data_IF_742346320107
#
_entry.id   IF_742346320107
#
_cell.length_a   1.000
_cell.length_b   1.000
_cell.length_c   1.000
_cell.angle_alpha   90.00
_cell.angle_beta   90.00
_cell.angle_gamma   90.00
#
_symmetry.space_group_name_H-M   'P 1'
#
loop_
_entity.id
_entity.type
_entity.pdbx_description
1 polymer ?
#
# COMPACT_ATOMS: atom_id res chain seq x y z
N UNK A 1 -22.15 62.56 -13.48
CA UNK A 1 -22.51 63.70 -13.52
C UNK A 1 -23.85 64.37 -13.45
N UNK A 2 -23.82 65.46 -12.88
CA UNK A 2 -24.76 66.12 -11.94
C UNK A 2 -25.00 67.09 -13.32
N UNK A 3 -26.46 67.29 -13.56
CA UNK A 3 -26.49 68.61 -14.81
C UNK A 3 -27.05 69.50 -14.04
N UNK A 4 -26.58 70.62 -14.03
CA UNK A 4 -27.28 71.92 -13.85
C UNK A 4 -28.87 72.22 -13.91
N UNK A 5 -29.36 72.96 -13.13
CA UNK A 5 -31.04 73.50 -13.59
C UNK A 5 -30.44 74.96 -14.35
N UNK A 6 -31.49 74.96 -15.38
CA UNK A 6 -31.19 76.38 -15.91
C UNK A 6 -32.38 76.97 -15.34
N UNK A 7 -32.06 78.06 -14.43
CA UNK A 7 -32.87 78.99 -14.06
C UNK A 7 -34.21 80.11 -15.43
N UNK A 8 -34.89 79.65 -15.04
CA UNK A 8 -36.15 80.32 -16.10
C UNK A 8 -36.74 81.79 -15.45
N UNK A 9 -36.12 82.45 -15.94
CA UNK A 9 -36.82 83.85 -15.00
C UNK A 9 -38.08 83.56 -14.56
N UNK A 10 -39.02 84.44 -13.60
CA UNK A 10 -40.07 84.49 -13.63
C UNK A 10 -40.80 85.69 -13.46
N UNK A 11 -41.57 86.40 -14.13
CA UNK A 11 -41.86 87.31 -13.71
C UNK A 11 -42.88 88.04 -12.82
N UNK A 12 -43.49 86.51 -12.02
CA UNK A 12 -43.97 87.04 -10.81
C UNK A 12 -42.59 86.58 -9.49
N UNK A 13 -43.00 87.30 -8.45
CA UNK A 13 -42.32 87.26 -7.34
C UNK A 13 -42.51 86.05 -6.06
N UNK A 14 -44.12 85.10 -6.87
CA UNK A 14 -44.80 84.57 -5.80
C UNK A 14 -43.71 83.16 -5.76
N UNK A 15 -43.70 82.48 -4.64
CA UNK A 15 -43.67 81.01 -5.12
C UNK A 15 -44.83 79.94 -5.59
N UNK A 16 -43.99 79.25 -6.08
CA UNK A 16 -45.22 78.51 -7.14
C UNK A 16 -45.24 77.18 -6.29
N UNK A 17 -46.59 76.89 -6.18
CA UNK A 17 -47.47 75.60 -5.15
C UNK A 17 -47.98 74.88 -6.77
N UNK A 18 -47.24 73.69 -6.55
CA UNK A 18 -47.20 72.43 -7.48
C UNK A 18 -49.47 71.87 -7.04
N UNK A 19 -49.94 72.27 -8.40
CA UNK A 19 -51.14 71.94 -8.84
C UNK A 19 -51.31 70.47 -9.64
N UNK A 20 -51.49 69.73 -9.50
CA UNK A 20 -51.74 67.97 -10.06
C UNK A 20 -52.81 68.39 -11.25
N UNK A 21 -53.34 68.37 -12.32
CA UNK A 21 -53.52 67.96 -12.96
C UNK A 21 -54.05 66.63 -13.79
N UNK A 22 -55.40 66.09 -13.95
CA UNK A 22 -54.78 65.16 -15.10
C UNK A 22 -55.68 65.67 -16.51
N UNK A 23 -54.99 65.32 -17.41
CA UNK A 23 -56.22 65.34 -18.69
C UNK A 23 -55.88 64.40 -19.75
N UNK A 24 -56.41 63.65 -20.36
CA UNK A 24 -56.25 62.79 -21.48
C UNK A 24 -55.04 63.13 -22.35
N UNK A 25 -54.65 62.19 -23.02
CA UNK A 25 -53.66 62.14 -23.92
C UNK A 25 -53.96 63.46 -25.03
N UNK A 26 -55.23 64.05 -25.57
CA UNK A 26 -55.44 64.15 -26.53
C UNK A 26 -55.84 65.93 -25.54
N UNK A 27 -56.02 65.92 -24.52
CA UNK A 27 -55.96 67.59 -24.02
C UNK A 27 -54.46 67.79 -23.40
N UNK A 28 -53.56 66.99 -23.47
CA UNK A 28 -52.62 67.12 -23.28
C UNK A 28 -51.43 67.62 -24.70
N UNK A 29 -52.08 66.89 -25.95
CA UNK A 29 -51.69 67.36 -26.72
C UNK A 29 -51.80 68.96 -27.35
N UNK A 30 -53.43 69.08 -27.13
CA UNK A 30 -53.96 70.59 -27.41
C UNK A 30 -52.98 71.92 -26.43
N UNK A 31 -52.99 71.35 -25.39
CA UNK A 31 -52.41 72.11 -24.46
C UNK A 31 -50.75 72.38 -24.96
N UNK A 32 -50.27 71.31 -24.83
CA UNK A 32 -48.60 71.30 -25.69
C UNK A 32 -48.50 72.39 -26.92
N UNK A 33 -49.91 72.02 -27.70
CA UNK A 33 -49.45 73.12 -29.53
C UNK A 33 -50.03 74.42 -28.86
N UNK A 34 -50.86 75.02 -27.82
CA UNK A 34 -51.35 76.32 -27.35
C UNK A 34 -50.41 76.81 -26.77
N UNK A 35 -49.18 76.69 -26.16
CA UNK A 35 -47.96 76.30 -25.74
C UNK A 35 -46.98 76.95 -26.91
N UNK A 36 -46.76 76.30 -27.66
CA UNK A 36 -45.99 76.69 -28.81
C UNK A 36 -46.30 77.67 -29.15
N UNK A 37 -47.59 77.47 -29.52
CA UNK A 37 -48.07 78.62 -30.82
C UNK A 37 -48.17 80.24 -29.55
N UNK A 38 -48.29 80.44 -28.04
CA UNK A 38 -48.08 81.44 -28.26
C UNK A 38 -46.38 82.08 -27.36
N UNK A 39 -45.48 80.84 -27.78
CA UNK A 39 -43.93 80.78 -27.18
C UNK A 39 -43.91 80.96 -25.81
N UNK A 40 -45.39 80.13 -25.15
CA UNK A 40 -45.41 80.16 -23.88
C UNK A 40 -44.99 78.99 -23.26
N UNK A 41 -44.48 78.29 -22.52
CA UNK A 41 -44.20 76.86 -21.48
C UNK A 41 -45.89 76.47 -20.76
N UNK A 42 -46.22 75.68 -21.09
CA UNK A 42 -47.22 75.01 -20.16
C UNK A 42 -47.44 75.31 -19.26
N UNK A 43 -46.76 75.46 -18.34
CA UNK A 43 -46.98 75.97 -16.70
C UNK A 43 -47.11 77.63 -16.76
N UNK A 44 -46.42 78.13 -17.75
CA UNK A 44 -46.44 79.84 -18.09
C UNK A 44 -48.23 80.04 -18.64
N UNK A 45 -48.78 79.10 -19.42
CA UNK A 45 -49.57 79.24 -20.02
C UNK A 45 -51.23 78.99 -19.21
N UNK A 46 -51.07 78.25 -18.13
CA UNK A 46 -51.83 77.80 -17.42
C UNK A 46 -52.00 78.60 -16.43
N UNK A 47 -50.78 79.45 -15.66
CA UNK A 47 -50.65 80.55 -14.88
C UNK A 47 -51.49 81.86 -15.63
N UNK A 48 -50.69 82.39 -16.38
CA UNK A 48 -51.68 83.39 -17.23
C UNK A 48 -53.35 83.13 -17.52
N UNK A 49 -53.92 81.90 -17.90
CA UNK A 49 -55.27 81.31 -17.83
C UNK A 49 -56.12 81.95 -16.48
N UNK A 50 -55.01 81.54 -15.70
CA UNK A 50 -55.85 81.17 -13.78
C UNK A 50 -55.74 82.51 -13.65
N UNK A 51 -54.59 83.36 -14.24
CA UNK A 51 -54.77 84.99 -13.87
C UNK A 51 -55.66 85.60 -14.21
N UNK A 52 -56.19 85.48 -15.51
CA UNK A 52 -57.24 85.90 -16.12
C UNK A 52 -56.34 86.95 -17.37
N UNK A 53 -54.97 86.89 -17.43
CA UNK A 53 -53.90 87.13 -18.19
C UNK A 53 -54.38 87.00 -19.82
N UNK A 54 -54.45 85.46 -19.62
CA UNK A 54 -55.00 84.93 -21.15
C UNK A 54 -56.62 84.48 -20.93
N UNK A 55 -57.34 84.60 -21.90
CA UNK A 55 -58.78 84.37 -22.12
C UNK A 55 -58.74 83.16 -23.25
N UNK A 56 -59.43 82.38 -23.30
CA UNK A 56 -59.66 80.77 -23.73
C UNK A 56 -61.20 81.31 -24.46
N UNK A 57 -61.56 82.19 -25.73
CA UNK A 57 -62.56 82.07 -26.32
C UNK A 57 -62.46 81.15 -27.27
N UNK A 58 -63.65 79.81 -27.26
CA UNK A 58 -64.46 79.33 -28.14
C UNK A 58 -65.68 79.31 -28.53
N UNK A 59 -65.97 79.64 -29.34
CA UNK A 59 -67.36 79.78 -30.40
C UNK A 59 -68.08 78.35 -30.28
N UNK A 60 -67.52 76.93 -29.71
CA UNK A 60 -68.13 76.02 -29.46
C UNK A 60 -67.66 75.11 -28.30
N UNK A 61 -67.71 76.54 -27.08
CA UNK A 61 -67.70 76.27 -25.99
C UNK A 61 -68.69 75.78 -24.87
N UNK A 62 -69.33 74.83 -24.61
CA UNK A 62 -70.66 73.94 -23.67
C UNK A 62 -70.62 75.11 -22.10
N UNK A 63 -69.40 75.62 -21.97
CA UNK A 63 -69.65 76.59 -21.02
C UNK A 63 -68.53 77.53 -20.82
N UNK A 64 -68.55 78.74 -20.65
CA UNK A 64 -67.63 80.01 -20.44
C UNK A 64 -67.64 80.49 -18.83
N UNK A 65 -66.60 80.79 -18.65
CA UNK A 65 -66.65 80.98 -17.35
C UNK A 65 -65.41 82.37 -17.16
N UNK A 66 -66.29 83.90 -17.39
CA UNK A 66 -65.23 85.02 -16.91
C UNK A 66 -65.10 85.30 -15.66
N UNK A 67 -63.48 85.29 -15.38
CA UNK A 67 -63.02 85.75 -14.40
C UNK A 67 -63.04 87.83 -14.25
N UNK A 68 -63.68 88.27 -13.96
CA UNK A 68 -63.66 89.55 -13.61
C UNK A 68 -62.36 90.20 -12.86
N UNK A 69 -61.30 90.69 -13.13
CA UNK A 69 -60.25 91.00 -12.41
C UNK A 69 -60.39 92.54 -11.88
N UNK A 70 -60.34 92.66 -10.49
CA UNK A 70 -60.57 94.36 -10.31
C UNK A 70 -58.87 95.17 -10.83
N UNK A 71 -59.15 96.53 -10.84
CA UNK A 71 -58.13 97.07 -11.63
C UNK A 71 -57.13 97.24 -10.33
N UNK A 72 -55.10 96.91 -11.12
CA UNK A 72 -54.11 96.91 -10.51
C UNK A 72 -53.84 98.29 -9.27
N UNK A 73 -53.62 97.89 -8.07
CA UNK A 73 -52.54 98.44 -6.97
C UNK A 73 -51.26 97.54 -6.16
N UNK A 74 -50.61 97.74 -6.84
CA UNK A 74 -49.20 98.60 -5.88
C UNK A 74 -48.79 97.30 -4.71
N UNK A 75 -47.89 96.27 -4.39
CA UNK A 75 -46.94 96.20 -3.46
C UNK A 75 -47.54 96.63 -2.33
N UNK A 76 -47.06 96.03 -1.27
CA UNK A 76 -47.01 95.68 -0.25
C UNK A 76 -46.84 94.47 0.82
N UNK A 77 -45.45 94.55 1.01
CA UNK A 77 -45.23 93.24 2.21
C UNK A 77 -46.21 92.56 3.66
N UNK A 78 -46.85 90.95 3.64
CA UNK A 78 -46.22 90.90 4.92
C UNK A 78 -47.19 89.77 5.69
N UNK A 79 -46.83 88.67 5.59
CA UNK A 79 -46.98 87.89 7.07
C UNK A 79 -48.94 87.96 7.11
N UNK A 80 -48.80 86.02 7.63
CA UNK A 80 -49.69 85.95 8.32
C UNK A 80 -51.66 85.77 7.96
N UNK A 81 -51.97 84.63 8.23
CA UNK A 81 -53.17 84.58 8.85
C UNK A 81 -54.31 84.37 8.50
N UNK A 82 -55.03 83.31 8.19
CA UNK A 82 -56.48 82.63 8.29
C UNK A 82 -57.31 83.52 8.47
N UNK A 83 -58.63 83.53 7.49
CA UNK A 83 -60.01 83.44 7.65
C UNK A 83 -60.84 83.35 6.94
N UNK A 84 -61.88 82.61 6.94
CA UNK A 84 -63.33 82.11 6.24
C UNK A 84 -63.71 82.65 5.20
N UNK A 85 -64.32 82.54 4.31
CA UNK A 85 -65.65 83.52 3.87
C UNK A 85 -66.44 82.02 3.34
N UNK A 86 -67.70 82.61 3.66
CA UNK A 86 -69.02 81.93 3.56
C UNK A 86 -69.53 82.65 2.59
N UNK A 87 -70.13 81.81 1.63
CA UNK A 87 -71.15 82.47 0.09
C UNK A 87 -72.54 82.38 0.86
N UNK A 88 -73.45 83.40 0.71
CA UNK A 88 -74.90 83.74 1.54
C UNK A 88 -75.49 83.37 -0.25
N UNK A 89 -76.87 82.68 -0.40
CA UNK A 89 -77.91 82.24 -1.36
C UNK A 89 -79.48 82.97 -0.53
N UNK A 90 -79.78 83.92 -1.41
CA UNK A 90 -80.90 84.02 -1.23
C UNK A 90 -82.38 83.84 -1.81
N UNK A 91 -83.46 83.01 -1.27
CA UNK A 91 -84.54 82.76 -1.73
C UNK A 91 -85.60 84.11 -1.72
N UNK A 92 -86.58 84.27 -2.52
CA UNK A 92 -87.97 85.20 -2.31
C UNK A 92 -89.24 84.40 -3.03
N UNK A 93 -90.33 84.41 -1.68
CA UNK A 93 -91.38 83.61 -1.47
C UNK A 93 -92.24 84.95 -2.10
N UNK A 94 -93.22 84.64 -2.70
CA UNK A 94 -94.17 85.88 -3.20
C UNK A 94 -95.99 85.22 -3.70
N UNK A 95 -96.49 86.00 -1.98
CA UNK A 95 -97.77 86.49 -1.66
C UNK A 95 -98.64 85.97 -2.40
N UNK A 96 -99.85 85.88 -1.67
CA UNK A 96 -101.61 85.34 -2.05
C UNK A 96 -101.85 86.59 -2.10
N UNK A 97 -103.55 86.63 -1.93
CA UNK A 97 -104.16 86.92 -3.05
C UNK A 97 -104.91 88.09 -2.78
N UNK A 98 -105.90 88.89 -4.16
CA UNK A 98 -106.56 90.04 -3.74
C UNK A 98 -107.94 90.22 -3.71
N UNK A 99 -108.81 90.01 -2.62
CA UNK A 99 -110.51 90.62 -2.58
C UNK A 99 -110.83 92.00 -2.98
N UNK A 100 -112.08 91.74 -3.17
CA UNK A 100 -112.86 93.25 -2.60
C UNK A 100 -113.22 93.50 -3.90
N UNK A 101 -114.46 93.88 -4.67
CA UNK A 101 -115.33 94.50 -4.21
C UNK A 101 -116.74 94.76 -3.96
N UNK A 102 -117.60 94.92 -3.01
CA UNK A 102 -118.67 95.04 -2.72
C UNK A 102 -119.24 96.30 -3.01
N UNK A 103 -120.59 96.54 -3.85
CA UNK A 103 -121.53 97.42 -3.98
C UNK A 103 -122.61 97.07 -3.88
N UNK A 104 -123.41 97.38 -2.75
CA UNK A 104 -125.07 97.28 -2.61
C UNK A 104 -125.24 98.61 -3.84
N UNK A 105 -126.48 99.08 -4.14
CA UNK A 105 -127.55 99.60 -3.62
C UNK A 105 -128.98 98.91 -3.63
N UNK A 106 -129.60 99.48 -2.10
CA UNK A 106 -130.69 100.02 -2.00
C UNK A 106 -131.72 99.58 -2.77
N UNK A 107 -132.80 98.86 -2.31
CA UNK A 107 -134.54 99.52 -1.94
C UNK A 107 -134.98 99.23 -3.54
N UNK A 108 -135.91 98.17 -3.80
CA UNK A 108 -137.15 98.54 -4.22
C UNK A 108 -137.53 97.05 -4.00
N UNK A 109 -139.61 96.86 -3.87
CA UNK A 109 -139.72 95.31 -3.37
C UNK A 109 -139.47 94.61 -4.36
N UNK A 110 -139.03 93.10 -3.81
CA UNK A 110 -138.65 92.25 -4.02
C UNK A 110 -139.81 91.67 -4.98
N UNK A 111 -140.03 91.62 -6.00
CA UNK A 111 -141.17 90.69 -7.10
C UNK A 111 -141.02 89.19 -6.58
N UNK A 112 -142.15 88.59 -6.19
CA UNK A 112 -141.88 87.24 -6.11
C UNK A 112 -140.75 86.46 -7.26
N UNK A 113 -140.94 86.98 -8.39
CA UNK A 113 -140.03 86.06 -9.46
C UNK A 113 -138.45 86.84 -9.29
N UNK A 114 -138.28 87.48 -8.44
CA UNK A 114 -136.33 88.08 -8.02
C UNK A 114 -135.99 87.20 -6.87
N UNK A 115 -136.91 86.55 -5.88
CA UNK A 115 -136.49 86.18 -4.90
C UNK A 115 -136.91 84.09 -5.40
N UNK A 116 -137.55 83.77 -6.98
CA UNK A 116 -137.49 82.43 -7.35
C UNK A 116 -136.16 82.74 -8.08
N UNK A 117 -135.50 83.82 -8.52
CA UNK A 117 -134.28 83.91 -9.41
C UNK A 117 -132.96 83.73 -8.68
N UNK A 118 -133.35 84.34 -7.51
CA UNK A 118 -132.49 84.09 -6.29
C UNK A 118 -132.48 82.57 -5.79
N UNK A 119 -133.31 81.86 -5.76
CA UNK A 119 -133.40 80.83 -5.48
C UNK A 119 -132.81 79.89 -6.29
N UNK A 120 -133.31 79.96 -7.36
CA UNK A 120 -132.47 78.81 -8.72
C UNK A 120 -131.37 79.18 -8.74
N UNK A 121 -130.81 80.46 -8.62
CA UNK A 121 -129.17 80.74 -8.60
C UNK A 121 -128.61 80.32 -7.09
N UNK A 122 -128.88 80.18 -6.27
CA UNK A 122 -128.65 79.80 -5.25
C UNK A 122 -128.72 77.83 -5.06
N UNK A 123 -129.62 77.34 -5.77
CA UNK A 123 -129.74 75.97 -6.50
C UNK A 123 -128.39 75.62 -7.40
N UNK A 124 -128.24 76.21 -8.29
CA UNK A 124 -127.00 76.67 -9.30
C UNK A 124 -125.89 76.30 -8.72
N UNK A 125 -125.53 77.47 -7.63
CA UNK A 125 -124.14 77.13 -6.75
C UNK A 125 -124.17 76.40 -6.03
N UNK A 126 -125.28 76.13 -5.42
CA UNK A 126 -124.76 74.64 -4.59
C UNK A 126 -124.53 73.41 -5.52
N UNK A 127 -125.19 72.94 -6.52
CA UNK A 127 -124.92 72.28 -7.14
C UNK A 127 -123.52 72.09 -8.07
N UNK A 128 -123.14 73.56 -8.09
CA UNK A 128 -121.43 73.80 -8.62
C UNK A 128 -120.57 73.42 -7.86
N UNK A 129 -121.26 73.99 -6.26
CA UNK A 129 -120.23 73.83 -5.21
C UNK A 129 -120.10 72.09 -5.05
N UNK A 130 -121.24 71.32 -5.07
CA UNK A 130 -121.24 69.76 -4.95
C UNK A 130 -120.41 69.49 -5.61
N UNK A 131 -120.67 69.94 -6.77
CA UNK A 131 -119.53 69.12 -8.24
C UNK A 131 -118.21 69.26 -8.20
N UNK A 132 -117.54 70.69 -7.40
CA UNK A 132 -116.69 71.13 -7.17
C UNK A 132 -116.17 70.20 -6.26
N UNK A 133 -117.12 70.14 -4.70
CA UNK A 133 -116.22 69.27 -3.89
C UNK A 133 -116.15 67.75 -3.82
N UNK A 134 -117.11 67.03 -5.18
CA UNK A 134 -116.91 65.89 -5.96
C UNK A 134 -115.34 65.33 -6.49
N UNK A 135 -115.24 66.57 -7.40
CA UNK A 135 -113.88 66.63 -8.29
C UNK A 135 -112.80 67.00 -7.04
N UNK A 136 -112.50 67.80 -6.00
CA UNK A 136 -111.87 68.14 -4.89
C UNK A 136 -111.33 66.50 -3.90
N UNK A 137 -112.30 65.99 -4.10
CA UNK A 137 -112.13 64.86 -3.34
C UNK A 137 -111.74 63.23 -4.23
N UNK A 138 -112.37 63.71 -5.58
CA UNK A 138 -111.60 62.43 -6.58
C UNK A 138 -109.73 63.58 -6.46
N UNK A 139 -109.50 64.12 -6.92
CA UNK A 139 -107.99 64.74 -7.17
C UNK A 139 -107.51 63.90 -5.48
N UNK A 140 -107.95 64.70 -4.35
CA UNK A 140 -107.43 63.98 -3.38
C UNK A 140 -107.13 62.78 -3.42
N UNK A 141 -108.13 61.61 -3.87
CA UNK A 141 -107.98 60.24 -3.54
C UNK A 141 -107.27 59.72 -4.66
N UNK A 142 -107.08 60.26 -5.95
CA UNK A 142 -105.71 60.51 -6.76
C UNK A 142 -104.54 60.93 -6.10
N UNK A 143 -103.99 61.79 -5.59
CA UNK A 143 -103.18 62.32 -4.91
C UNK A 143 -102.52 61.18 -4.08
N UNK A 144 -103.78 60.78 -3.13
CA UNK A 144 -103.29 59.50 -1.98
C UNK A 144 -102.99 58.40 -2.96
N UNK A 145 -103.25 58.36 -3.83
CA UNK A 145 -102.79 56.71 -4.77
C UNK A 145 -101.09 56.50 -5.43
N UNK A 146 -101.63 58.04 -6.10
CA UNK A 146 -99.75 58.07 -6.27
C UNK A 146 -98.56 58.51 -5.21
N UNK A 147 -99.15 59.23 -4.64
CA UNK A 147 -98.25 59.36 -2.82
C UNK A 147 -97.76 57.75 -2.69
N UNK A 148 -99.14 56.79 -2.55
CA UNK A 148 -98.44 55.37 -2.34
C UNK A 148 -98.09 54.67 -3.19
N UNK A 149 -98.20 54.78 -4.27
CA UNK A 149 -97.62 53.98 -6.03
C UNK A 149 -95.55 54.63 -5.45
N UNK A 150 -95.80 56.07 -5.30
CA UNK A 150 -94.39 56.63 -5.14
C UNK A 150 -93.53 56.12 -3.97
N UNK A 151 -94.43 55.88 -3.00
CA UNK A 151 -93.71 55.28 -1.92
C UNK A 151 -93.59 53.84 -2.06
N UNK A 152 -94.02 52.68 -2.58
CA UNK A 152 -93.68 51.85 -3.12
C UNK A 152 -92.61 51.49 -3.69
N UNK A 153 -92.40 52.92 -4.89
CA UNK A 153 -91.65 52.31 -5.93
C UNK A 153 -90.00 52.73 -5.23
N UNK A 154 -89.99 53.83 -4.44
CA UNK A 154 -89.15 54.37 -3.63
C UNK A 154 -88.51 53.13 -2.50
N UNK A 155 -89.22 52.47 -2.17
CA UNK A 155 -89.16 50.86 -1.04
C UNK A 155 -88.38 50.19 -2.11
N UNK A 156 -89.07 49.93 -3.15
CA UNK A 156 -88.43 49.31 -4.22
C UNK A 156 -87.15 49.40 -4.70
N UNK A 157 -87.00 50.91 -4.96
CA UNK A 157 -85.71 50.73 -5.31
C UNK A 157 -84.81 50.99 -4.32
N UNK A 158 -84.65 51.35 -3.16
CA UNK A 158 -83.89 51.00 -2.00
C UNK A 158 -83.77 49.66 -1.31
N UNK A 159 -84.87 48.72 -1.72
CA UNK A 159 -84.46 47.40 -1.71
C UNK A 159 -83.78 46.75 -2.92
N UNK A 160 -84.01 46.97 -4.38
CA UNK A 160 -82.68 46.60 -5.08
C UNK A 160 -81.31 47.30 -5.14
N UNK A 161 -81.45 48.70 -4.60
CA UNK A 161 -79.92 49.00 -4.38
C UNK A 161 -79.39 48.08 -3.56
N UNK A 162 -80.15 47.43 -2.15
CA UNK A 162 -79.89 46.76 -1.41
C UNK A 162 -79.11 45.56 -1.35
N UNK A 163 -79.58 44.97 -2.69
CA UNK A 163 -79.88 43.80 -3.61
C UNK A 163 -78.35 43.84 -4.42
N UNK A 164 -78.19 44.86 -4.92
CA UNK A 164 -77.08 45.52 -6.08
C UNK A 164 -76.02 45.28 -4.88
N UNK A 165 -75.68 46.09 -4.06
CA UNK A 165 -74.35 46.27 -3.03
C UNK A 165 -74.07 44.72 -2.67
N UNK A 166 -75.42 43.99 -2.08
CA UNK A 166 -74.93 42.72 -1.74
C UNK A 166 -74.25 41.51 -2.69
N UNK A 167 -74.87 41.70 -4.26
CA UNK A 167 -73.94 41.46 -5.42
C UNK A 167 -72.78 42.02 -5.35
N UNK A 168 -72.67 43.14 -5.58
CA UNK A 168 -70.80 43.76 -5.24
C UNK A 168 -70.20 43.50 -4.27
N UNK A 169 -70.54 43.13 -3.18
CA UNK A 169 -69.64 42.29 -2.09
C UNK A 169 -69.48 40.97 -2.19
N UNK A 170 -70.50 40.20 -3.18
CA UNK A 170 -70.04 38.63 -3.27
C UNK A 170 -69.22 38.50 -4.50
N UNK A 171 -69.42 39.43 -5.51
CA UNK A 171 -68.13 39.41 -6.73
C UNK A 171 -67.34 39.38 -6.15
N UNK A 172 -67.11 40.75 -5.49
CA UNK A 172 -65.63 41.26 -4.52
C UNK A 172 -65.21 39.77 -3.83
N UNK A 173 -65.69 39.50 -3.07
CA UNK A 173 -65.54 38.28 -2.11
C UNK A 173 -64.90 37.08 -2.75
N UNK A 174 -65.62 36.63 -4.07
CA UNK A 174 -65.27 35.34 -5.00
C UNK A 174 -63.87 35.93 -5.94
N UNK A 175 -63.68 37.33 -6.24
CA UNK A 175 -62.65 37.29 -7.05
C UNK A 175 -61.52 37.21 -6.19
N UNK A 176 -61.17 37.74 -4.37
CA UNK A 176 -60.63 37.66 -3.93
C UNK A 176 -59.92 35.77 -3.28
N UNK A 177 -61.19 35.09 -3.44
CA UNK A 177 -60.76 34.13 -2.90
C UNK A 177 -60.28 32.93 -4.12
N UNK A 178 -60.82 33.88 -5.26
CA UNK A 178 -59.89 33.19 -6.80
C UNK A 178 -58.72 33.25 -6.98
N UNK A 179 -58.37 34.46 -6.58
CA UNK A 179 -57.17 35.01 -6.36
C UNK A 179 -56.20 34.27 -5.08
N UNK A 180 -56.22 34.30 -4.03
CA UNK A 180 -55.72 33.72 -3.45
C UNK A 180 -56.12 31.99 -3.96
N UNK A 181 -56.45 31.11 -4.27
CA UNK A 181 -56.83 30.03 -4.59
C UNK A 181 -55.54 29.32 -5.77
N UNK A 182 -55.45 30.83 -6.91
CA UNK A 182 -54.68 30.70 -8.25
C UNK A 182 -52.95 30.91 -7.52
N UNK A 183 -52.84 31.68 -6.38
CA UNK A 183 -51.50 31.83 -5.90
C UNK A 183 -51.34 30.29 -5.12
N UNK A 184 -52.47 29.66 -4.20
CA UNK A 184 -51.97 28.37 -3.82
C UNK A 184 -51.94 27.55 -4.52
N UNK A 185 -52.17 26.96 -6.01
CA UNK A 185 -52.12 25.77 -6.75
C UNK A 185 -50.68 26.17 -7.61
N UNK A 186 -50.27 27.72 -7.90
CA UNK A 186 -48.91 28.20 -8.03
C UNK A 186 -47.82 27.91 -7.34
N UNK A 187 -47.74 27.62 -6.21
CA UNK A 187 -47.06 27.25 -4.93
C UNK A 187 -46.91 25.71 -4.76
N UNK A 188 -48.10 25.36 -5.11
CA UNK A 188 -48.22 23.97 -5.07
C UNK A 188 -47.52 23.34 -6.27
N UNK A 189 -47.81 23.90 -7.30
CA UNK A 189 -46.92 23.53 -8.40
C UNK A 189 -45.76 23.57 -8.35
N UNK A 190 -45.20 24.92 -8.01
CA UNK A 190 -43.78 25.19 -7.82
C UNK A 190 -43.12 23.78 -6.79
N UNK A 191 -43.73 23.40 -5.75
CA UNK A 191 -43.47 23.00 -4.25
C UNK A 191 -43.42 20.83 -5.54
N UNK A 192 -43.78 20.62 -6.17
CA UNK A 192 -44.69 19.29 -7.21
C UNK A 192 -43.22 19.48 -7.74
N UNK A 193 -42.52 20.85 -8.64
CA UNK A 193 -41.97 20.54 -9.45
C UNK A 193 -40.41 20.16 -8.98
N UNK A 194 -39.94 20.98 -7.76
CA UNK A 194 -39.05 20.90 -6.68
C UNK A 194 -39.10 19.53 -6.05
N UNK A 195 -40.28 19.03 -5.59
CA UNK A 195 -39.93 17.78 -5.26
C UNK A 195 -39.58 16.47 -6.21
N UNK A 196 -40.39 16.70 -7.50
CA UNK A 196 -39.62 15.49 -8.46
C UNK A 196 -38.27 16.23 -8.93
N UNK A 197 -37.29 17.10 -8.63
CA UNK A 197 -36.03 17.59 -8.96
C UNK A 197 -35.38 16.46 -7.78
N UNK A 198 -36.01 16.67 -6.79
CA UNK A 198 -35.25 16.07 -5.43
C UNK A 198 -35.21 14.40 -5.79
N UNK A 199 -36.22 13.69 -6.13
CA UNK A 199 -36.66 12.55 -6.55
C UNK A 199 -35.50 12.41 -7.43
N UNK A 200 -35.27 12.97 -8.70
CA UNK A 200 -34.72 12.74 -9.97
C UNK A 200 -33.21 12.42 -9.16
N UNK A 201 -32.82 13.36 -8.55
CA UNK A 201 -30.98 14.06 -7.86
C UNK A 201 -31.00 12.46 -6.82
N UNK A 202 -31.88 12.04 -6.06
CA UNK A 202 -32.13 10.93 -5.09
C UNK A 202 -31.58 9.50 -5.76
N UNK A 203 -32.28 9.69 -6.89
CA UNK A 203 -32.73 8.47 -7.97
C UNK A 203 -30.49 8.31 -8.45
N UNK A 204 -30.51 9.34 -8.62
CA UNK A 204 -29.53 9.27 -9.37
C UNK A 204 -28.23 8.79 -8.15
N UNK A 205 -28.11 9.78 -7.60
CA UNK A 205 -27.09 9.18 -6.42
C UNK A 205 -27.61 7.92 -5.79
N UNK A 206 -28.52 6.96 -5.69
CA UNK A 206 -28.59 5.80 -5.46
C UNK A 206 -27.92 4.95 -6.76
N UNK A 207 -28.37 5.28 -7.98
CA UNK A 207 -27.78 4.53 -8.93
C UNK A 207 -26.21 4.50 -8.76
N UNK A 208 -25.54 5.71 -8.62
CA UNK A 208 -23.84 6.12 -8.54
C UNK A 208 -23.64 4.99 -7.34
N UNK A 209 -24.21 4.69 -6.14
CA UNK A 209 -23.77 4.37 -4.72
C UNK A 209 -23.89 2.53 -4.83
N UNK A 210 -24.85 2.73 -6.23
CA UNK A 210 -24.52 1.30 -6.66
C UNK A 210 -24.01 0.88 -7.68
N UNK A 211 -23.48 1.41 -8.61
CA UNK A 211 -22.55 1.07 -9.20
C UNK A 211 -21.38 1.26 -8.22
N UNK A 212 -21.03 2.27 -7.51
CA UNK A 212 -19.29 2.24 -6.63
C UNK A 212 -19.43 0.30 -5.66
N UNK A 213 -20.77 0.54 -5.40
CA UNK A 213 -20.44 -0.60 -4.31
C UNK A 213 -20.05 -2.29 -5.26
N UNK A 214 -20.92 -1.98 -6.20
CA UNK A 214 -20.28 -3.46 -7.32
C UNK A 214 -19.20 -3.44 -7.73
N UNK A 215 -18.33 -2.38 -8.06
CA UNK A 215 -16.70 -2.16 -7.72
C UNK A 215 -16.04 -2.35 -7.33
N UNK A 216 -16.76 -2.17 -5.66
CA UNK A 216 -15.97 -2.34 -4.56
C UNK A 216 -15.89 -3.87 -4.19
N UNK A 217 -17.24 -4.49 -4.93
CA UNK A 217 -17.15 -5.98 -4.41
C UNK A 217 -16.20 -6.76 -5.19
N UNK A 218 -15.88 -6.20 -6.80
CA UNK A 218 -15.29 -6.34 -7.68
C UNK A 218 -14.04 -6.71 -7.17
N UNK A 219 -13.49 -5.62 -6.65
CA UNK A 219 -12.26 -5.20 -5.99
C UNK A 219 -11.82 -6.46 -4.64
N UNK A 220 -12.99 -6.54 -4.12
CA UNK A 220 -12.74 -7.34 -2.92
C UNK A 220 -12.61 -8.70 -3.35
N UNK A 221 -12.69 -9.14 -4.21
CA UNK A 221 -13.20 -10.26 -4.57
C UNK A 221 -11.97 -10.84 -5.46
N UNK A 222 -11.25 -9.86 -6.46
CA UNK A 222 -10.38 -9.89 -7.27
C UNK A 222 -8.96 -9.83 -5.72
N UNK A 223 -9.25 -9.08 -4.78
CA UNK A 223 -8.02 -9.83 -3.82
C UNK A 223 -7.74 -10.09 -2.70
N UNK A 224 -9.36 -10.92 -2.78
CA UNK A 224 -9.48 -12.21 -2.33
C UNK A 224 -8.73 -13.74 -3.15
N UNK A 225 -8.92 -13.88 -4.60
CA UNK A 225 -8.04 -14.19 -5.15
C UNK A 225 -6.56 -14.57 -4.92
N UNK A 226 -6.22 -13.26 -4.97
CA UNK A 226 -4.58 -12.53 -5.02
C UNK A 226 -4.25 -13.46 -3.64
N UNK A 227 -4.93 -13.41 -2.64
CA UNK A 227 -4.36 -13.09 -1.52
C UNK A 227 -4.49 -15.22 -1.54
N UNK A 228 -5.50 -15.96 -1.73
CA UNK A 228 -5.59 -17.40 -2.31
C UNK A 228 -4.34 -17.46 -2.85
N UNK A 229 -4.27 -17.10 -3.88
CA UNK A 229 -2.70 -17.34 -4.69
C UNK A 229 -1.67 -17.21 -4.28
N UNK A 230 -1.62 -16.43 -3.61
CA UNK A 230 0.34 -15.95 -3.10
C UNK A 230 -0.01 -16.80 -1.61
N UNK A 231 -0.95 -17.56 -0.93
CA UNK A 231 -1.30 -18.38 -0.11
C UNK A 231 -0.53 -19.68 -0.33
N UNK A 232 -1.03 -20.25 -1.43
CA UNK A 232 -0.66 -20.94 -2.22
C UNK A 232 0.72 -20.71 -2.37
N UNK A 233 1.44 -20.36 -3.29
CA UNK A 233 2.71 -20.08 -3.55
C UNK A 233 3.58 -19.64 -2.07
N UNK A 234 3.33 -19.27 -1.29
CA UNK A 234 3.97 -19.58 0.06
C UNK A 234 3.86 -21.11 0.53
N UNK A 235 3.18 -21.84 0.43
CA UNK A 235 2.83 -23.33 0.89
C UNK A 235 3.79 -23.90 -0.44
N UNK A 236 4.21 -23.74 -1.62
CA UNK A 236 4.80 -24.33 -2.48
C UNK A 236 5.96 -24.22 -1.92
N UNK A 237 6.79 -22.88 -1.72
CA UNK A 237 7.90 -22.31 -1.44
C UNK A 237 8.10 -22.85 -0.19
N UNK A 238 7.30 -23.11 1.20
CA UNK A 238 7.93 -23.89 2.30
C UNK A 238 8.21 -25.32 2.22
N UNK A 239 7.49 -26.32 1.11
CA UNK A 239 7.85 -27.56 0.53
C UNK A 239 9.26 -27.67 0.03
N UNK A 240 9.52 -26.79 -0.75
CA UNK A 240 10.64 -26.85 -1.96
C UNK A 240 11.78 -26.71 -0.86
N UNK A 241 11.52 -25.66 0.48
CA UNK A 241 12.59 -25.14 1.39
C UNK A 241 12.80 -26.52 2.01
N UNK A 242 11.58 -27.21 2.53
CA UNK A 242 12.03 -28.52 3.38
C UNK A 242 13.15 -29.80 2.84
N UNK A 243 12.01 -29.78 1.47
CA UNK A 243 12.70 -30.77 0.22
C UNK A 243 14.33 -30.23 0.02
N UNK A 244 15.03 -29.28 -0.60
CA UNK A 244 16.14 -29.25 -0.36
C UNK A 244 17.16 -29.04 0.67
N UNK A 245 16.19 -29.12 2.03
CA UNK A 245 16.92 -28.86 3.24
C UNK A 245 17.31 -30.46 3.70
N UNK A 246 15.88 -31.32 3.33
CA UNK A 246 16.31 -32.91 3.88
C UNK A 246 17.29 -33.23 2.47
N UNK A 247 17.65 -32.94 1.16
CA UNK A 247 18.50 -33.04 0.31
C UNK A 247 19.84 -32.46 0.70
N UNK A 248 20.14 -31.50 1.34
CA UNK A 248 21.37 -31.17 1.71
C UNK A 248 21.98 -31.68 3.37
N UNK A 249 20.56 -32.26 4.09
CA UNK A 249 21.42 -33.18 4.64
C UNK A 249 21.96 -34.90 4.26
N UNK A 250 20.98 -35.15 3.29
CA UNK A 250 21.59 -36.29 2.50
C UNK A 250 23.40 -36.49 2.16
N UNK A 251 23.20 -35.34 1.62
CA UNK A 251 24.60 -35.08 0.59
C UNK A 251 25.53 -34.84 2.06
N UNK A 252 25.04 -33.89 3.01
CA UNK A 252 26.06 -33.78 4.35
C UNK A 252 26.61 -35.37 4.74
N UNK A 253 26.07 -36.03 5.05
CA UNK A 253 26.19 -37.61 5.56
C UNK A 253 26.76 -38.35 4.52
N UNK A 254 26.49 -38.27 3.29
CA UNK A 254 27.14 -39.02 2.14
C UNK A 254 28.81 -38.58 2.68
N UNK A 255 28.66 -36.74 2.19
CA UNK A 255 30.47 -36.61 2.17
C UNK A 255 30.93 -37.16 3.29
N UNK A 256 30.36 -36.79 4.72
CA UNK A 256 31.18 -37.36 6.05
C UNK A 256 31.50 -39.31 5.90
N UNK A 257 30.61 -39.93 5.34
CA UNK A 257 30.90 -41.27 4.55
C UNK A 257 31.96 -41.32 4.04
N UNK A 258 32.16 -41.03 2.61
CA UNK A 258 33.46 -40.68 1.88
C UNK A 258 34.52 -40.52 2.63
N UNK A 259 34.45 -39.26 3.83
CA UNK A 259 35.36 -38.80 4.41
C UNK A 259 36.10 -39.56 5.19
N UNK A 260 35.42 -40.56 5.87
CA UNK A 260 35.77 -42.01 6.85
C UNK A 260 36.37 -42.76 6.04
N UNK A 261 35.38 -43.09 4.42
CA UNK A 261 36.28 -44.43 3.83
C UNK A 261 37.52 -43.88 3.35
N UNK A 262 37.58 -43.05 2.69
CA UNK A 262 39.26 -42.43 2.78
C UNK A 262 40.24 -42.24 3.80
N UNK A 263 39.78 -41.80 4.87
CA UNK A 263 40.53 -42.53 5.95
C UNK A 263 40.80 -43.75 6.52
N UNK A 264 40.22 -44.89 6.44
CA UNK A 264 40.13 -46.14 6.73
C UNK A 264 40.83 -46.64 5.72
N UNK A 265 40.90 -45.86 4.65
CA UNK A 265 41.74 -46.35 3.08
C UNK A 265 43.30 -45.85 3.23
N UNK A 266 43.28 -44.48 4.24
CA UNK A 266 44.72 -44.07 4.34
C UNK A 266 45.52 -44.95 5.56
N UNK A 267 44.77 -45.68 6.60
CA UNK A 267 45.36 -46.15 7.85
C UNK A 267 45.56 -47.55 6.57
N UNK A 268 45.24 -48.03 5.79
CA UNK A 268 45.28 -49.22 5.30
C UNK A 268 46.48 -49.08 4.26
N UNK A 269 46.86 -48.03 3.58
CA UNK A 269 47.88 -47.86 3.13
C UNK A 269 49.20 -47.73 4.03
N UNK A 270 49.07 -46.68 4.67
CA UNK A 270 50.20 -46.55 5.74
C UNK A 270 50.41 -47.83 7.09
N UNK A 271 49.52 -48.90 6.58
CA UNK A 271 49.70 -50.12 7.33
C UNK A 271 50.65 -51.01 6.30
N UNK A 272 50.11 -51.16 5.25
CA UNK A 272 50.66 -51.75 4.40
C UNK A 272 51.90 -51.27 3.84
N UNK A 273 52.34 -49.68 4.14
CA UNK A 273 53.61 -49.32 3.77
C UNK A 273 54.79 -50.17 4.98
N UNK A 274 54.42 -50.06 6.06
CA UNK A 274 55.00 -50.50 7.11
C UNK A 274 55.15 -51.89 6.59
N UNK A 275 54.18 -52.64 6.92
CA UNK A 275 54.37 -53.76 6.10
C UNK A 275 55.87 -54.40 5.23
N UNK A 276 55.58 -53.64 3.94
CA UNK A 276 56.45 -53.56 3.38
C UNK A 276 58.13 -53.10 3.49
N UNK A 277 58.19 -52.19 4.35
CA UNK A 277 59.58 -51.56 4.86
C UNK A 277 59.72 -52.85 5.99
N UNK A 278 58.93 -53.62 6.51
CA UNK A 278 59.35 -54.72 7.41
C UNK A 278 59.98 -55.99 6.69
N UNK A 279 59.66 -56.36 5.66
CA UNK A 279 59.39 -57.30 5.16
C UNK A 279 61.13 -57.20 4.21
N UNK A 280 61.21 -55.65 3.72
CA UNK A 280 62.72 -55.71 3.11
C UNK A 280 63.79 -55.31 3.75
N UNK A 281 63.43 -54.95 4.89
CA UNK A 281 64.52 -55.24 6.38
C UNK A 281 64.84 -56.60 6.91
N UNK A 282 63.65 -57.77 6.49
CA UNK A 282 63.93 -59.12 6.77
C UNK A 282 64.37 -59.77 5.38
N UNK A 283 64.27 -59.47 4.16
CA UNK A 283 64.66 -59.59 3.24
C UNK A 283 66.41 -59.22 3.02
N UNK A 284 67.31 -57.74 3.81
CA UNK A 284 68.46 -57.51 3.92
C UNK A 284 68.89 -58.35 4.74
N UNK A 285 68.66 -58.63 5.87
CA UNK A 285 68.92 -59.43 6.97
C UNK A 285 69.36 -61.10 6.31
N UNK A 286 68.69 -61.80 5.28
CA UNK A 286 68.43 -62.94 4.84
C UNK A 286 69.43 -62.82 3.93
N UNK A 287 69.62 -61.72 3.22
CA UNK A 287 70.39 -61.52 1.84
C UNK A 287 72.11 -61.66 3.23
N UNK A 288 72.18 -61.10 3.72
CA UNK A 288 73.52 -60.82 5.09
C UNK A 288 73.98 -62.10 5.21
N UNK A 289 72.70 -62.91 6.52
CA UNK A 289 73.01 -63.68 6.35
C UNK A 289 73.44 -65.05 5.86
N UNK A 290 73.27 -65.08 4.59
CA UNK A 290 73.03 -66.35 3.07
C UNK A 290 74.56 -65.71 2.71
N UNK A 291 74.88 -64.22 2.99
CA UNK A 291 76.80 -64.00 2.30
C UNK A 291 77.41 -64.58 3.07
N UNK A 292 77.23 -64.17 4.68
CA UNK A 292 77.76 -64.58 5.90
C UNK A 292 78.40 -66.78 5.72
N UNK A 293 76.76 -67.10 5.27
CA UNK A 293 77.27 -68.33 4.85
C UNK A 293 78.01 -68.77 4.10
N UNK A 294 77.31 -68.25 2.55
CA UNK A 294 78.61 -68.31 1.50
C UNK A 294 80.12 -68.29 1.87
N UNK A 295 80.31 -67.45 2.18
CA UNK A 295 81.62 -66.68 3.21
C UNK A 295 82.54 -68.18 3.66
N UNK A 296 81.88 -68.59 4.71
CA UNK A 296 82.23 -69.61 5.60
C UNK A 296 82.29 -70.70 4.69
N UNK A 297 81.22 -71.25 3.70
CA UNK A 297 81.96 -72.44 3.04
C UNK A 297 82.78 -72.12 2.13
N UNK A 298 83.02 -71.16 1.93
CA UNK A 298 84.27 -70.81 1.10
C UNK A 298 85.50 -70.88 2.04
N UNK A 299 85.71 -70.67 3.29
CA UNK A 299 86.55 -70.42 3.85
C UNK A 299 86.61 -72.25 4.56
N UNK A 300 85.77 -72.84 4.51
CA UNK A 300 85.78 -74.41 4.90
C UNK A 300 86.22 -75.20 3.57
N UNK A 301 85.88 -74.73 2.72
CA UNK A 301 86.28 -75.14 0.86
C UNK A 301 87.98 -74.65 0.97
N UNK A 302 88.08 -74.21 1.08
CA UNK A 302 89.93 -73.68 1.38
C UNK A 302 90.55 -74.26 2.39
N UNK A 303 89.35 -74.96 3.65
CA UNK A 303 90.49 -75.34 4.42
C UNK A 303 90.84 -77.06 3.85
N UNK A 304 89.32 -77.46 3.75
CA UNK A 304 89.22 -78.63 3.13
C UNK A 304 90.50 -78.44 2.02
N UNK A 305 91.09 -77.90 0.83
CA UNK A 305 91.67 -78.10 -0.25
C UNK A 305 93.36 -78.21 0.73
N UNK A 306 93.73 -77.42 1.76
CA UNK A 306 94.45 -77.20 2.46
C UNK A 306 94.93 -78.56 3.03
N UNK A 307 93.70 -79.34 3.52
CA UNK A 307 94.11 -80.56 4.34
C UNK A 307 94.20 -81.99 3.15
N UNK A 308 93.59 -81.68 2.79
CA UNK A 308 93.71 -82.52 1.17
C UNK A 308 95.14 -82.66 0.91
N UNK A 309 95.42 -80.59 0.52
CA UNK A 309 97.10 -80.77 0.41
C UNK A 309 98.34 -81.75 0.78
N UNK A 310 98.01 -81.36 2.41
CA UNK A 310 98.31 -82.08 3.67
C UNK A 310 98.41 -83.67 3.70
N UNK A 311 97.17 -84.32 3.28
CA UNK A 311 96.59 -84.92 3.39
C UNK A 311 97.66 -86.37 2.16
N UNK A 312 97.91 -85.19 1.02
CA UNK A 312 98.58 -86.04 0.03
C UNK A 312 99.76 -85.50 0.25
N UNK A 313 100.60 -84.25 0.54
CA UNK A 313 102.00 -84.95 1.28
C UNK A 313 102.89 -85.63 2.15
N UNK A 314 101.89 -86.02 3.14
CA UNK A 314 101.76 -87.22 4.03
C UNK A 314 101.68 -88.65 3.43
N UNK A 315 100.79 -88.50 2.37
CA UNK A 315 100.97 -90.08 1.36
C UNK A 315 102.05 -89.50 0.62
N UNK A 316 102.94 -88.85 -0.29
CA UNK A 316 103.75 -88.59 -0.26
C UNK A 316 105.18 -88.60 0.12
N UNK A 317 105.14 -88.31 1.51
CA UNK A 317 106.00 -88.89 2.00
C UNK A 317 105.79 -90.26 3.21
N UNK A 318 105.51 -90.72 3.11
CA UNK A 318 104.92 -92.10 3.58
C UNK A 318 105.38 -93.11 2.45
N UNK A 319 104.98 -92.63 1.13
CA UNK A 319 105.56 -93.47 0.04
C UNK A 319 107.12 -93.57 0.32
N UNK A 320 107.73 -92.19 -0.32
CA UNK A 320 108.98 -92.08 0.08
C UNK A 320 109.60 -93.20 1.05
N UNK A 321 109.18 -92.93 2.65
CA UNK A 321 109.54 -93.67 3.51
C UNK A 321 109.20 -95.04 3.12
N UNK A 322 108.31 -95.76 2.91
CA UNK A 322 107.86 -96.91 2.47
C UNK A 322 109.02 -97.73 1.52
N UNK A 323 109.04 -96.82 0.30
CA UNK A 323 110.95 -97.03 -1.30
C UNK A 323 111.65 -97.30 -0.19
N UNK A 324 112.15 -95.94 0.84
CA UNK A 324 113.18 -96.28 1.28
C UNK A 324 113.00 -97.39 2.07
N UNK A 325 112.30 -97.52 2.90
CA UNK A 325 112.62 -98.90 3.90
C UNK A 325 112.61 -100.32 3.14
N UNK A 326 112.27 -100.12 2.07
CA UNK A 326 111.90 -101.10 1.05
C UNK A 326 113.90 -101.20 0.42
N UNK A 327 114.19 -100.45 0.01
CA UNK A 327 115.76 -99.91 -0.76
C UNK A 327 116.29 -100.55 0.52
N UNK A 328 115.98 -100.09 2.17
CA UNK A 328 117.28 -100.55 3.47
C UNK A 328 116.80 -102.19 3.47
N UNK A 329 115.82 -102.59 3.19
CA UNK A 329 115.77 -103.77 3.38
C UNK A 329 116.17 -104.99 1.81
N UNK A 330 115.98 -104.60 0.94
CA UNK A 330 117.10 -105.06 -0.15
C UNK A 330 118.46 -105.12 0.28
N UNK A 331 119.24 -103.89 0.71
CA UNK A 331 120.46 -103.64 1.37
C UNK A 331 120.63 -104.19 1.78
N UNK A 332 119.77 -105.01 3.30
CA UNK A 332 120.35 -106.05 4.41
C UNK A 332 120.13 -107.32 4.01
N UNK A 333 119.56 -107.74 2.80
CA UNK A 333 119.33 -108.76 2.10
C UNK A 333 120.39 -109.08 1.04
N UNK A 334 121.49 -108.23 0.18
CA UNK A 334 122.25 -108.06 -0.09
C UNK A 334 123.63 -108.47 0.96
N UNK A 335 123.36 -107.47 1.48
CA UNK A 335 124.61 -107.85 2.80
C UNK A 335 124.56 -109.18 3.42
N UNK A 336 122.99 -109.07 3.55
CA UNK A 336 123.16 -110.82 4.00
C UNK A 336 123.70 -112.20 3.25
N UNK A 337 123.33 -111.83 1.62
CA UNK A 337 124.27 -112.89 0.74
C UNK A 337 125.14 -112.66 1.11
N UNK A 338 126.08 -111.71 0.75
CA UNK A 338 127.61 -111.37 1.02
C UNK A 338 128.55 -111.87 1.54
N UNK A 339 127.14 -111.79 3.19
CA UNK A 339 127.86 -112.60 4.36
C UNK A 339 128.07 -113.96 4.18
N UNK A 340 126.86 -114.73 3.81
CA UNK A 340 126.87 -115.83 3.23
C UNK A 340 127.75 -116.74 2.42
N UNK A 341 128.07 -115.64 1.48
CA UNK A 341 128.83 -115.84 0.66
C UNK A 341 130.72 -115.77 1.11
N UNK A 342 130.74 -114.54 2.27
CA UNK A 342 131.92 -114.80 2.45
C UNK A 342 132.07 -116.07 3.80
N UNK A 343 131.05 -116.50 4.62
CA UNK A 343 131.16 -117.76 4.77
C UNK A 343 131.22 -118.96 4.12
N UNK A 344 131.06 -118.65 2.66
CA UNK A 344 131.28 -119.97 1.71
C UNK A 344 132.70 -119.56 1.30
N UNK A 345 133.36 -118.34 1.58
CA UNK A 345 134.38 -118.68 1.22
C UNK A 345 135.13 -119.08 2.11
N UNK A 346 134.78 -118.59 3.26
CA UNK A 346 135.72 -119.02 4.35
C UNK A 346 135.66 -120.34 4.60
N UNK A 347 134.27 -121.65 4.25
CA UNK A 347 134.64 -122.98 4.27
C UNK A 347 135.26 -123.39 3.16
N UNK A 348 135.69 -122.79 2.40
CA UNK A 348 136.38 -123.79 0.81
C UNK A 348 137.63 -123.47 1.36
N UNK A 349 138.41 -122.89 2.22
CA UNK A 349 139.75 -122.69 2.72
C UNK A 349 140.20 -123.10 4.27
N UNK A 350 139.52 -124.65 4.54
CA UNK A 350 140.59 -125.57 5.03
C UNK A 350 141.35 -126.12 4.71
N UNK A 351 142.58 -126.24 5.33
CA UNK A 351 143.78 -126.86 5.10
C UNK A 351 145.19 -126.40 6.36
N UNK A 352 145.30 -127.33 7.05
CA UNK A 352 145.38 -127.11 8.40
C UNK A 352 146.66 -126.76 9.27
N UNK A 353 146.17 -126.65 10.62
CA UNK A 353 147.75 -126.21 11.77
C UNK A 353 146.93 -125.64 12.64
N UNK A 354 146.63 -126.44 13.80
CA UNK A 354 147.19 -127.00 14.57
C UNK A 354 148.14 -126.12 15.90
N UNK A 355 147.58 -126.01 16.81
CA UNK A 355 148.23 -126.27 18.02
C UNK A 355 148.93 -124.45 18.30
N UNK A 356 147.99 -124.16 19.38
CA UNK A 356 148.03 -123.27 20.56
C UNK A 356 149.09 -122.20 21.20
N UNK A 357 149.11 -121.58 22.42
CA UNK A 357 147.86 -122.07 23.39
C UNK A 357 147.39 -120.41 23.95
N UNK A 358 146.13 -121.13 24.48
CA UNK A 358 145.18 -120.31 25.39
C UNK A 358 145.46 -119.01 26.08
N UNK A 359 145.84 -118.14 25.58
CA UNK A 359 145.81 -116.59 26.01
C UNK A 359 145.52 -115.90 24.68
N UNK A 360 144.07 -116.57 23.96
CA UNK A 360 143.59 -115.79 23.08
C UNK A 360 141.87 -115.66 23.55
N UNK A 361 141.76 -117.35 24.11
CA UNK A 361 139.85 -117.45 24.76
C UNK A 361 140.30 -116.30 25.90
N UNK A 362 140.94 -116.07 26.89
CA UNK A 362 140.90 -115.61 28.26
C UNK A 362 140.87 -114.03 27.49
N UNK A 363 141.11 -113.85 26.70
CA UNK A 363 140.65 -112.00 25.59
C UNK A 363 139.80 -112.16 25.18
N UNK A 364 139.21 -113.31 24.40
CA UNK A 364 137.73 -113.30 23.63
C UNK A 364 137.03 -113.07 25.16
N UNK A 365 136.76 -113.77 26.12
CA UNK A 365 136.10 -113.90 27.17
C UNK A 365 135.98 -112.39 27.80
N UNK A 366 137.25 -111.70 28.27
CA UNK A 366 137.29 -110.37 28.66
C UNK A 366 136.96 -109.55 27.69
N UNK A 367 137.03 -109.48 26.60
CA UNK A 367 135.84 -108.42 25.66
C UNK A 367 134.48 -108.86 25.92
N UNK A 368 133.65 -110.21 25.74
CA UNK A 368 132.59 -110.53 25.74
C UNK A 368 132.00 -110.15 27.06
N UNK A 369 132.78 -109.91 28.83
CA UNK A 369 132.48 -109.58 29.54
C UNK A 369 132.39 -107.69 29.72
N UNK A 370 133.05 -107.20 29.05
CA UNK A 370 133.44 -105.95 28.67
C UNK A 370 132.11 -105.32 27.50
N UNK A 371 132.02 -105.97 27.21
CA UNK A 371 130.57 -105.48 25.98
C UNK A 371 129.67 -106.19 26.91
N UNK A 372 128.97 -106.59 27.68
CA UNK A 372 127.87 -107.33 28.53
C UNK A 372 128.16 -105.67 29.87
N UNK A 373 129.21 -105.80 30.20
CA UNK A 373 129.36 -104.14 30.95
C UNK A 373 128.87 -103.15 30.32
N UNK A 374 129.59 -102.70 29.08
CA UNK A 374 129.53 -101.88 28.31
C UNK A 374 127.54 -101.77 28.27
N UNK A 375 127.07 -102.80 27.52
CA UNK A 375 125.36 -103.02 27.78
C UNK A 375 124.80 -102.81 28.68
N UNK A 376 125.57 -103.48 29.82
CA UNK A 376 124.38 -103.45 31.43
C UNK A 376 124.87 -101.56 31.57
N UNK A 377 125.62 -100.76 31.64
CA UNK A 377 126.23 -99.16 31.41
C UNK A 377 125.31 -99.04 30.58
N UNK A 378 125.18 -99.10 29.48
CA UNK A 378 124.33 -98.48 28.52
C UNK A 378 122.65 -98.29 28.71
N UNK A 379 122.27 -99.39 29.58
CA UNK A 379 121.14 -99.52 29.90
C UNK A 379 120.66 -99.06 31.08
N UNK A 380 121.41 -98.90 32.24
CA UNK A 380 121.81 -98.42 33.81
C UNK A 380 121.80 -96.59 33.22
N UNK A 381 122.59 -95.77 32.09
CA UNK A 381 122.48 -94.59 31.68
C UNK A 381 121.17 -94.72 30.87
N UNK A 382 119.69 -94.97 30.54
CA UNK A 382 119.13 -95.04 29.81
C UNK A 382 117.92 -95.34 30.89
N UNK A 383 118.17 -95.39 32.18
CA UNK A 383 117.10 -95.94 33.32
C UNK A 383 117.82 -94.47 33.94
N UNK A 384 118.83 -94.44 34.20
CA UNK A 384 119.44 -92.59 34.79
C UNK A 384 118.58 -92.16 33.99
N UNK A 385 118.96 -91.85 33.01
CA UNK A 385 118.28 -90.68 32.45
C UNK A 385 116.52 -90.86 32.25
N UNK A 386 115.74 -91.80 32.29
CA UNK A 386 114.50 -91.77 32.71
C UNK A 386 114.11 -91.74 33.80
N UNK A 387 114.70 -91.92 35.27
CA UNK A 387 114.67 -91.63 36.45
C UNK A 387 115.18 -89.80 36.60
N UNK A 388 116.39 -89.13 36.16
CA UNK A 388 116.48 -87.88 35.84
C UNK A 388 115.22 -86.91 35.13
N UNK A 389 114.46 -87.68 34.31
CA UNK A 389 113.39 -87.05 33.36
C UNK A 389 112.26 -87.29 34.38
N UNK A 390 111.95 -88.63 35.31
CA UNK A 390 110.88 -88.32 35.91
C UNK A 390 111.50 -87.73 37.20
N UNK A 391 112.33 -87.30 37.73
CA UNK A 391 112.34 -86.56 38.88
C UNK A 391 112.57 -85.09 38.87
N UNK A 392 113.35 -84.98 37.38
CA UNK A 392 113.03 -83.49 36.67
C UNK A 392 111.07 -83.26 36.51
N UNK A 393 110.45 -83.58 36.29
CA UNK A 393 108.97 -83.80 36.13
C UNK A 393 108.02 -83.67 37.38
N UNK A 394 108.25 -84.59 38.55
CA UNK A 394 108.30 -84.42 39.72
C UNK A 394 108.55 -83.38 40.80
N UNK A 395 109.91 -82.99 40.24
CA UNK A 395 110.38 -81.54 41.22
C UNK A 395 109.51 -80.34 40.58
N UNK A 396 109.22 -80.30 39.07
CA UNK A 396 108.77 -79.70 38.92
C UNK A 396 107.44 -79.23 39.23
N UNK A 397 106.54 -80.74 39.13
CA UNK A 397 104.98 -80.77 40.33
C UNK A 397 105.46 -80.40 41.69
N UNK A 398 106.43 -80.46 42.16
CA UNK A 398 106.47 -80.21 43.75
C UNK A 398 106.74 -78.58 43.74
N UNK A 399 107.35 -78.55 42.86
CA UNK A 399 107.96 -76.47 42.86
C UNK A 399 106.15 -76.24 42.47
N UNK A 400 105.21 -76.59 41.59
CA UNK A 400 104.17 -75.66 41.22
C UNK A 400 103.21 -76.16 42.88
N UNK A 401 103.02 -76.60 43.34
CA UNK A 401 102.54 -76.94 44.57
C UNK A 401 102.98 -76.43 45.74
N UNK A 402 103.78 -75.50 45.74
CA UNK A 402 104.31 -74.63 46.48
C UNK A 402 103.93 -73.24 46.22
N UNK A 403 103.59 -73.02 45.17
CA UNK A 403 102.54 -71.59 45.11
C UNK A 403 101.66 -71.73 44.54
N UNK A 404 101.18 -71.75 45.66
CA UNK A 404 99.44 -72.20 46.39
C UNK A 404 99.33 -72.14 48.03
#
# INVERSE_FOLDING_TARGET
MAKKSRKTASQYSESKSKVGISLTPTGIGLLTQMAQNTGLSRSELIERIARGNIAIACQQASMTIALENPPEAKETSSNNGTTTSKTKIQVIEGKQPLQADVSEPGGSGVSQEDYQSLQQQAKEQANLIEDLQQKLAQQKSETAEQTESYQSLQKQAQEQGNLVKKLQKQLADQKSETAEQTESYQSLQQQAKEQSNLVKKLQKQLADQKSQTAEQTESYQSLQQQAQEQGNLVKKLQKQLADQKSQTAEQTESYQSLQQQAQQQANVIEDLQQKLADQKSLATQQVESNQTLQQQAQQQSNLVKKLQKQLAEQQSQGTQQVESNQVLQQQTQEQGKRIAELERQLSQQESPANQAPESYESLKQHNQEQEERIATLQKHISELKRWATIGKTEFNKRLNRRLF
#
